data_IF_901273198774
#
_entry.id   IF_901273198774
#
_cell.length_a   1.000
_cell.length_b   1.000
_cell.length_c   1.000
_cell.angle_alpha   90.00
_cell.angle_beta   90.00
_cell.angle_gamma   90.00
#
_symmetry.space_group_name_H-M   'P 1'
#
loop_
_entity.id
_entity.type
_entity.pdbx_description
1 polymer ?
#
# COMPACT_ATOMS: atom_id res chain seq x y z
N UNK A 1 2.84 -20.54 17.22
CA UNK A 1 1.54 -20.91 15.64
C UNK A 1 1.61 -20.06 14.70
N UNK A 2 2.65 -19.81 13.47
CA UNK A 2 2.63 -18.69 12.24
C UNK A 2 0.74 -18.46 11.99
N UNK A 3 1.05 -16.94 12.19
CA UNK A 3 -0.69 -16.27 11.61
C UNK A 3 -0.40 -15.63 10.71
N UNK A 4 -0.51 -16.12 9.25
CA UNK A 4 -0.81 -15.87 8.21
C UNK A 4 -1.18 -14.28 7.69
N UNK A 5 -0.95 -13.75 6.43
CA UNK A 5 -1.70 -12.60 6.00
C UNK A 5 -3.53 -12.65 6.15
N UNK A 6 -3.73 -13.62 5.52
CA UNK A 6 -4.90 -13.72 5.41
C UNK A 6 -5.49 -13.84 6.61
N UNK A 7 -4.81 -14.78 7.69
CA UNK A 7 -5.77 -14.70 9.08
C UNK A 7 -5.91 -13.22 10.04
N UNK A 8 -4.73 -12.42 9.56
CA UNK A 8 -4.58 -11.01 9.93
C UNK A 8 -5.87 -10.28 9.42
N UNK A 9 -5.75 -10.55 8.11
CA UNK A 9 -7.10 -9.83 7.29
C UNK A 9 -8.35 -10.30 7.61
N UNK A 10 -8.65 -11.31 8.19
CA UNK A 10 -9.84 -11.51 8.55
C UNK A 10 -10.18 -11.75 9.84
N UNK A 11 -9.12 -11.22 11.00
CA UNK A 11 -9.14 -10.81 12.33
C UNK A 11 -10.13 -9.25 12.10
N UNK A 12 -9.13 -8.63 11.22
CA UNK A 12 -9.13 -6.84 10.58
C UNK A 12 -10.41 -6.69 10.84
N UNK A 13 -11.40 -7.68 9.32
CA UNK A 13 -12.68 -7.46 9.02
C UNK A 13 -13.33 -7.89 10.10
N UNK A 14 -12.99 -8.58 11.34
CA UNK A 14 -14.71 -8.72 12.13
C UNK A 14 -14.70 -7.47 13.06
N UNK A 15 -13.42 -6.59 12.94
CA UNK A 15 -13.73 -5.26 13.59
C UNK A 15 -13.95 -4.03 12.61
N UNK A 16 -14.38 -4.61 11.64
CA UNK A 16 -13.99 -2.97 11.20
C UNK A 16 -15.61 -2.62 10.84
N UNK A 17 -15.26 -0.85 11.07
CA UNK A 17 -17.03 -0.35 10.78
C UNK A 17 -17.50 -0.11 9.57
N UNK A 18 -18.48 -0.26 8.95
CA UNK A 18 -18.87 -0.21 7.70
C UNK A 18 -19.03 1.54 7.78
N UNK A 19 -19.20 2.01 6.31
CA UNK A 19 -19.32 3.08 6.15
C UNK A 19 -19.72 3.02 4.25
N UNK A 20 -21.08 4.28 4.20
CA UNK A 20 -21.68 4.12 3.20
C UNK A 20 -20.34 4.78 1.85
N UNK A 21 -19.12 5.66 1.87
CA UNK A 21 -18.09 5.92 1.50
C UNK A 21 -17.14 4.94 0.64
N UNK A 22 -17.33 3.71 1.72
CA UNK A 22 -16.48 2.86 1.56
C UNK A 22 -16.70 2.19 0.63
N UNK A 23 -16.40 1.71 -0.35
CA UNK A 23 -17.08 0.84 -2.09
C UNK A 23 -16.37 -0.34 -1.65
N UNK A 24 -14.77 -0.49 -1.40
CA UNK A 24 -13.75 -1.76 -1.27
C UNK A 24 -13.40 -1.89 -0.16
N UNK A 25 -13.62 -3.05 0.53
CA UNK A 25 -13.66 -2.98 1.55
C UNK A 25 -12.07 -3.97 2.17
N UNK A 26 -11.83 -4.12 3.47
CA UNK A 26 -10.93 -4.55 3.76
C UNK A 26 -10.51 -6.11 3.05
N UNK A 27 -9.04 -6.39 2.56
CA UNK A 27 -9.00 -7.83 2.01
C UNK A 27 -8.67 -7.35 0.10
N UNK A 28 -8.81 -5.96 -0.27
CA UNK A 28 -8.44 -6.10 -1.10
C UNK A 28 -6.98 -5.41 -1.18
N UNK A 29 -6.56 -4.89 -2.48
CA UNK A 29 -4.95 -4.22 -2.56
C UNK A 29 -5.09 -3.12 -2.25
N UNK A 30 -6.17 -2.48 -2.74
CA UNK A 30 -6.91 -0.67 -2.41
C UNK A 30 -7.31 -0.68 -1.79
N UNK A 31 -8.05 0.37 -0.75
CA UNK A 31 -9.14 1.05 -0.65
C UNK A 31 -9.83 2.11 -1.88
N UNK A 32 -11.03 1.84 -1.67
CA UNK A 32 -11.66 3.03 -3.03
C UNK A 32 -13.35 3.78 -1.75
N UNK A 33 -12.83 4.79 -1.77
CA UNK A 33 -13.09 5.83 -1.08
C UNK A 33 -14.66 6.91 -2.29
N UNK A 34 -15.85 7.14 -1.89
CA UNK A 34 -16.67 7.91 -2.86
C UNK A 34 -16.66 9.71 -1.85
N UNK A 35 -15.88 10.27 -2.51
CA UNK A 35 -15.87 11.64 -1.88
C UNK A 35 -17.11 12.46 -1.69
N UNK A 36 -18.41 12.14 -2.20
CA UNK A 36 -19.37 12.95 -2.78
C UNK A 36 -19.41 13.66 -3.46
N UNK A 37 -18.71 13.63 -4.37
CA UNK A 37 -18.57 14.17 -5.90
C UNK A 37 -18.68 13.21 -6.88
N UNK A 38 -18.11 13.63 -8.12
CA UNK A 38 -18.56 12.57 -9.64
C UNK A 38 -16.74 11.73 -9.50
N UNK A 39 -16.16 12.01 -8.65
CA UNK A 39 -14.82 11.14 -9.25
C UNK A 39 -14.86 10.21 -7.31
N UNK A 40 -13.87 8.85 -7.70
CA UNK A 40 -13.51 7.99 -6.54
C UNK A 40 -11.77 8.46 -6.29
N UNK A 41 -11.83 8.86 -5.04
CA UNK A 41 -10.23 8.27 -4.71
C UNK A 41 -9.96 6.56 -4.30
N UNK A 42 -8.91 6.56 -5.12
CA UNK A 42 -8.08 5.05 -4.96
C UNK A 42 -7.11 4.88 -4.12
N UNK A 43 -6.93 4.30 -2.90
CA UNK A 43 -5.59 4.69 -2.16
C UNK A 43 -5.09 3.36 -1.99
N UNK A 44 -3.43 3.33 -1.92
CA UNK A 44 -3.49 1.94 -1.46
C UNK A 44 -1.28 2.85 -0.44
N UNK A 45 -1.33 1.44 0.20
CA UNK A 45 0.20 1.45 0.59
C UNK A 45 0.88 0.30 0.65
N UNK A 46 1.95 0.34 0.31
CA UNK A 46 3.02 -1.17 0.65
C UNK A 46 3.86 -0.61 1.25
N UNK A 47 4.47 -1.85 1.68
CA UNK A 47 5.61 -1.63 2.93
C UNK A 47 7.07 -2.58 2.44
N UNK A 48 8.34 -2.08 2.13
CA UNK A 48 9.32 -2.35 1.55
C UNK A 48 10.38 -2.73 2.78
N UNK A 49 10.59 -4.44 3.37
CA UNK A 49 10.87 -4.98 4.22
C UNK A 49 12.44 -5.32 3.74
N UNK A 50 13.34 -5.14 4.54
CA UNK A 50 14.53 -5.40 3.81
C UNK A 50 15.12 -7.15 4.67
N UNK A 51 15.42 -7.94 3.52
CA UNK A 51 15.59 -9.43 3.43
C UNK A 51 14.29 -10.23 3.03
N UNK A 52 13.30 -9.11 2.85
CA UNK A 52 11.63 -9.58 2.08
C UNK A 52 11.89 -9.52 1.06
N UNK A 53 11.96 -8.08 0.63
CA UNK A 53 11.80 -7.32 -0.41
C UNK A 53 12.84 -6.71 -0.98
N UNK A 54 13.61 -6.60 -0.38
CA UNK A 54 14.75 -6.29 -1.20
C UNK A 54 16.38 -6.18 -0.12
N UNK A 55 17.44 -6.58 -0.75
CA UNK A 55 18.31 -7.15 -0.27
C UNK A 55 19.25 -5.78 0.44
N UNK A 56 19.79 -5.73 1.26
CA UNK A 56 20.90 -4.72 1.78
C UNK A 56 21.70 -3.96 0.88
N UNK A 57 22.42 -4.90 0.43
CA UNK A 57 23.28 -4.54 -0.79
C UNK A 57 22.84 -3.09 -2.22
N UNK A 58 21.08 -3.42 -2.13
CA UNK A 58 19.88 -2.24 -3.24
C UNK A 58 20.93 -1.07 -2.63
N UNK A 59 21.00 -0.39 -4.48
CA UNK A 59 20.87 1.01 -4.54
C UNK A 59 19.73 1.94 -3.89
N UNK A 60 19.76 2.95 -3.39
CA UNK A 60 18.66 3.94 -2.78
C UNK A 60 17.30 4.11 -3.83
N UNK A 61 17.98 4.54 -5.22
CA UNK A 61 17.58 4.30 -6.75
C UNK A 61 16.58 3.55 -6.82
N UNK A 62 17.55 2.25 -6.92
CA UNK A 62 16.21 1.05 -7.28
C UNK A 62 15.41 0.66 -6.40
N UNK A 63 15.74 0.98 -4.39
CA UNK A 63 14.67 0.56 -3.53
C UNK A 63 13.48 1.62 -3.82
N UNK A 64 13.92 2.79 -4.24
CA UNK A 64 12.57 4.07 -4.66
C UNK A 64 12.36 3.31 -5.80
N UNK A 65 12.88 3.36 -6.56
CA UNK A 65 12.02 2.30 -8.07
C UNK A 65 11.18 1.65 -7.52
N UNK A 66 11.45 0.98 -6.75
CA UNK A 66 11.25 -0.67 -6.53
C UNK A 66 9.49 -0.34 -5.93
N UNK A 67 9.77 0.58 -4.77
CA UNK A 67 8.48 0.96 -4.05
C UNK A 67 7.46 1.83 -4.75
N UNK A 68 8.05 2.47 -5.95
CA UNK A 68 6.60 3.65 -6.45
C UNK A 68 6.09 2.52 -7.14
N UNK A 69 6.90 1.54 -8.05
CA UNK A 69 6.33 0.44 -8.96
C UNK A 69 5.32 -0.22 -8.41
N UNK A 70 5.72 -1.12 -6.87
CA UNK A 70 4.96 -1.58 -6.60
C UNK A 70 3.32 -1.17 -6.30
N UNK A 71 3.77 0.50 -5.71
CA UNK A 71 2.18 1.35 -5.81
C UNK A 71 1.67 1.63 -6.80
N UNK A 72 1.98 1.57 -7.66
CA UNK A 72 1.50 2.54 -9.08
C UNK A 72 0.99 1.02 -9.98
N UNK A 73 1.91 -0.07 -9.92
CA UNK A 73 0.98 -1.14 -10.28
C UNK A 73 -0.11 -1.76 -9.73
N UNK A 74 -0.61 -1.46 -8.39
CA UNK A 74 -1.69 -1.67 -7.04
C UNK A 74 -2.79 -0.94 -7.74
N UNK A 75 -2.23 0.44 -8.01
CA UNK A 75 -3.39 1.82 -8.30
C UNK A 75 -3.92 1.20 -9.84
N UNK A 76 -2.86 0.92 -11.01
CA UNK A 76 -3.36 0.30 -12.11
C UNK A 76 -4.00 -0.45 -11.93
N UNK A 77 -4.15 -1.79 -11.21
CA UNK A 77 -4.52 -3.15 -10.87
C UNK A 77 -6.43 -2.52 -10.45
N UNK A 78 -6.93 -1.33 -10.33
CA UNK A 78 -8.10 -0.83 -9.83
C UNK A 78 -8.20 0.04 -10.85
N UNK A 79 -7.58 0.59 -12.26
CA UNK A 79 -7.89 0.98 -12.91
C UNK A 79 -7.62 2.65 -12.91
N UNK A 80 -7.12 2.97 -11.58
CA UNK A 80 -6.80 4.27 -11.06
C UNK A 80 -5.80 5.25 -11.61
N UNK A 81 -5.24 6.57 -11.55
CA UNK A 81 -4.71 7.25 -12.19
C UNK A 81 -3.44 7.62 -11.09
N UNK A 82 -2.29 7.50 -10.96
CA UNK A 82 -1.26 7.64 -9.68
C UNK A 82 -1.27 9.10 -9.88
N UNK A 83 -1.88 9.90 -8.50
CA UNK A 83 -1.51 11.27 -8.26
C UNK A 83 -0.93 11.92 -7.45
N UNK A 84 -0.98 11.38 -5.91
CA UNK A 84 -0.12 12.15 -4.99
C UNK A 84 0.32 10.41 -4.31
N UNK A 85 1.19 10.57 -3.69
CA UNK A 85 2.17 9.82 -3.10
C UNK A 85 2.29 10.49 -1.54
N UNK A 86 2.14 9.75 -0.44
CA UNK A 86 2.76 9.68 0.83
C UNK A 86 3.77 8.94 1.08
N UNK A 87 5.24 9.18 1.61
CA UNK A 87 6.53 8.35 1.87
C UNK A 87 6.73 8.21 3.05
N UNK A 88 6.25 7.23 3.87
CA UNK A 88 6.78 6.98 4.68
C UNK A 88 8.39 5.94 5.21
N UNK A 89 9.39 6.55 5.55
CA UNK A 89 10.81 5.79 5.80
C UNK A 89 10.97 5.65 7.00
N UNK A 90 11.65 4.25 7.02
CA UNK A 90 12.16 3.93 8.24
C UNK A 90 13.70 3.16 7.87
N UNK A 91 14.69 4.04 7.90
CA UNK A 91 15.90 3.36 7.39
C UNK A 91 16.66 3.80 8.43
N UNK A 92 18.09 3.10 8.31
CA UNK A 92 19.36 2.93 8.97
C UNK A 92 20.20 3.85 8.57
N UNK A 93 20.91 4.52 9.17
CA UNK A 93 22.27 5.33 8.31
C UNK A 93 21.79 5.34 7.03
N UNK A 94 20.57 6.88 6.76
CA UNK A 94 20.56 7.01 5.39
C UNK A 94 21.76 8.36 5.13
N UNK A 95 21.95 7.80 3.84
CA UNK A 95 22.90 8.78 2.96
C UNK A 95 22.01 9.70 2.06
N UNK A 96 22.98 10.94 1.74
CA UNK A 96 22.23 11.93 0.48
C UNK A 96 22.17 11.16 -1.14
N UNK A 97 22.22 9.97 -1.25
CA UNK A 97 22.04 9.23 -2.70
C UNK A 97 20.64 8.92 -2.62
#
# INVERSE_FOLDING_TARGET
>A
MKISEKDIIEIISKNNNFREEILVEIGQDASVIFPKQDSYIVTTTDTMVLNTHFESNIKPYDLGYIAAASNISDLSAMGAHPAFALINLTIENPTKE
#
